data_IF_821367290185
#
_entry.id   IF_821367290185
#
_cell.length_a   1.000
_cell.length_b   1.000
_cell.length_c   1.000
_cell.angle_alpha   90.00
_cell.angle_beta   90.00
_cell.angle_gamma   90.00
#
_symmetry.space_group_name_H-M   'P 1'
#
loop_
_entity.id
_entity.type
_entity.pdbx_description
1 polymer ?
#
# COMPACT_ATOMS: atom_id res chain seq x y z
N UNK A 1 -13.58 16.29 -1.16
CA UNK A 1 -12.29 17.40 -1.38
C UNK A 1 -10.99 16.00 -0.66
N UNK A 2 -10.66 15.73 0.11
CA UNK A 2 -10.00 14.99 1.26
C UNK A 2 -9.37 14.04 -0.30
N UNK A 3 -10.05 13.09 -0.78
CA UNK A 3 -10.14 12.08 -1.99
C UNK A 3 -9.10 12.81 -3.09
N UNK A 4 -9.60 13.80 -3.75
CA UNK A 4 -8.56 14.48 -4.61
C UNK A 4 -7.19 14.91 -4.12
N UNK A 5 -7.44 15.38 -3.02
CA UNK A 5 -5.95 15.29 -2.27
C UNK A 5 -5.36 14.18 -2.35
N UNK A 6 -5.21 13.09 -1.84
CA UNK A 6 -4.65 12.05 -1.73
C UNK A 6 -4.32 11.53 -3.35
N UNK A 7 -5.01 11.45 -4.42
CA UNK A 7 -4.78 11.23 -5.72
C UNK A 7 -3.44 11.76 -6.40
N UNK A 8 -3.64 13.08 -5.38
CA UNK A 8 -2.50 13.97 -5.97
C UNK A 8 -0.84 13.35 -5.93
N UNK A 9 -0.65 12.75 -4.58
CA UNK A 9 0.61 12.30 -4.42
C UNK A 9 0.88 10.85 -5.23
N UNK A 10 -0.47 10.36 -6.20
CA UNK A 10 -0.01 8.71 -6.90
C UNK A 10 0.58 9.44 -8.57
N UNK A 11 -0.03 10.38 -8.52
CA UNK A 11 -0.29 11.25 -9.77
C UNK A 11 1.70 11.67 -10.16
N UNK A 12 1.92 11.97 -8.72
CA UNK A 12 3.23 13.01 -8.93
C UNK A 12 4.42 11.35 -9.35
N UNK A 13 5.58 11.21 -10.20
CA UNK A 13 6.38 10.30 -10.08
C UNK A 13 7.17 9.99 -8.72
N UNK A 14 7.66 8.90 -8.33
CA UNK A 14 8.02 8.46 -7.25
C UNK A 14 9.51 9.12 -7.27
N UNK A 15 10.43 8.76 -8.05
CA UNK A 15 11.75 9.77 -7.66
C UNK A 15 11.59 11.58 -7.47
N UNK A 16 10.44 11.73 -8.03
CA UNK A 16 10.17 13.48 -7.82
C UNK A 16 9.68 13.61 -6.57
N UNK A 17 8.77 12.77 -5.66
CA UNK A 17 8.14 12.95 -4.26
C UNK A 17 9.77 12.72 -3.29
N UNK A 18 10.68 11.44 -4.05
CA UNK A 18 11.84 11.08 -3.31
C UNK A 18 12.75 12.19 -3.07
N UNK A 19 13.03 12.99 -4.21
CA UNK A 19 13.73 14.16 -4.10
C UNK A 19 13.23 15.41 -3.34
N UNK A 20 11.61 15.84 -3.53
CA UNK A 20 11.68 16.67 -2.74
C UNK A 20 11.75 16.47 -1.34
N UNK A 21 11.52 14.95 -1.02
CA UNK A 21 12.25 14.80 0.54
C UNK A 21 13.02 14.68 1.21
N UNK A 22 14.15 14.35 0.10
CA UNK A 22 15.66 14.33 0.57
C UNK A 22 16.14 16.08 0.60
N UNK A 23 15.15 16.98 -0.30
CA UNK A 23 15.58 18.42 0.30
C UNK A 23 15.14 19.21 1.31
N UNK A 24 13.74 18.82 1.80
CA UNK A 24 12.73 19.00 2.89
C UNK A 24 13.73 18.11 3.98
N UNK A 25 13.87 17.07 3.99
CA UNK A 25 14.47 15.92 5.20
C UNK A 25 16.03 16.57 5.10
N UNK A 26 16.94 16.96 4.72
CA UNK A 26 18.33 17.34 4.55
C UNK A 26 18.22 18.93 5.11
N UNK A 27 17.17 19.94 4.66
CA UNK A 27 17.42 21.55 4.86
C UNK A 27 16.96 21.48 6.18
N UNK A 28 15.52 21.22 6.53
CA UNK A 28 14.63 21.63 8.02
C UNK A 28 15.11 20.22 8.44
N UNK A 29 14.42 19.09 8.25
CA UNK A 29 14.76 18.25 10.08
C UNK A 29 15.86 17.11 9.39
N UNK A 30 17.04 17.57 10.06
CA UNK A 30 18.23 16.47 9.59
C UNK A 30 18.05 15.44 10.16
N UNK A 31 17.47 15.55 11.15
CA UNK A 31 17.24 14.13 12.53
C UNK A 31 16.33 13.28 12.12
N UNK A 32 15.70 13.43 10.71
CA UNK A 32 14.33 12.46 10.21
C UNK A 32 15.12 12.15 9.03
N UNK A 33 16.03 12.57 8.20
CA UNK A 33 17.14 12.23 7.32
C UNK A 33 17.54 10.96 6.82
N UNK A 34 16.90 9.96 5.74
CA UNK A 34 17.74 8.96 5.80
C UNK A 34 17.44 7.90 7.26
N UNK A 35 16.23 7.97 7.56
CA UNK A 35 15.62 7.03 8.42
C UNK A 35 14.49 6.28 8.25
N UNK A 36 14.00 5.53 8.72
CA UNK A 36 12.87 4.43 7.92
C UNK A 36 11.60 5.17 8.38
N UNK A 37 11.25 6.09 9.18
CA UNK A 37 10.30 7.06 9.45
C UNK A 37 9.78 7.78 8.12
N UNK A 38 10.89 8.16 7.38
CA UNK A 38 11.06 8.99 6.22
C UNK A 38 10.64 8.64 4.91
N UNK A 39 11.30 7.33 4.74
CA UNK A 39 10.90 6.11 4.11
C UNK A 39 9.53 5.82 4.24
N UNK A 40 8.78 4.85 5.29
CA UNK A 40 7.60 4.67 5.27
C UNK A 40 6.59 6.12 5.40
N UNK A 41 6.81 7.28 5.42
CA UNK A 41 6.29 8.42 5.23
C UNK A 41 5.95 8.55 3.61
N UNK A 42 7.04 8.19 2.95
CA UNK A 42 7.09 8.40 1.47
C UNK A 42 6.34 7.29 1.17
N UNK A 43 6.04 5.82 1.31
CA UNK A 43 5.55 5.15 1.03
C UNK A 43 3.45 5.28 1.23
N UNK A 44 3.75 6.17 2.42
CA UNK A 44 2.16 6.01 2.73
C UNK A 44 1.60 7.48 1.91
N UNK A 45 2.22 8.74 1.59
CA UNK A 45 1.80 9.39 0.82
C UNK A 45 1.59 8.46 -0.44
N UNK A 46 2.54 7.85 -1.00
CA UNK A 46 2.21 7.78 -2.47
C UNK A 46 1.67 6.02 -2.57
N UNK A 47 0.59 5.48 -1.40
CA UNK A 47 -0.16 4.44 -1.42
C UNK A 47 -1.24 4.59 -0.97
N UNK A 48 -1.12 5.29 -0.37
CA UNK A 48 -2.58 5.95 0.73
C UNK A 48 -4.02 6.37 -0.58
N UNK A 49 -3.43 6.74 -1.77
CA UNK A 49 -5.13 6.88 -2.73
C UNK A 49 -5.33 5.61 -2.79
N UNK A 50 -4.19 4.52 -3.49
CA UNK A 50 -4.92 3.07 -3.59
C UNK A 50 -5.65 2.18 -2.56
N UNK A 51 -5.17 2.59 -1.51
CA UNK A 51 -5.21 2.45 0.25
C UNK A 51 -6.98 2.94 0.29
N UNK A 52 -7.02 3.47 -0.22
CA UNK A 52 -8.52 5.02 -0.02
C UNK A 52 -9.15 4.16 -1.25
N UNK A 53 -8.67 3.88 -2.42
CA UNK A 53 -9.57 3.93 -3.44
C UNK A 53 -10.16 2.17 -3.07
N UNK A 54 -9.19 1.43 -3.04
CA UNK A 54 -10.03 -0.13 -2.89
C UNK A 54 -11.09 -0.11 -1.61
N UNK A 55 -10.72 0.96 -0.48
CA UNK A 55 -12.16 0.61 0.71
C UNK A 55 -12.98 1.48 0.42
N UNK A 56 -12.49 2.68 -0.45
CA UNK A 56 -13.98 2.94 -0.86
C UNK A 56 -15.04 2.08 -1.78
N UNK A 57 -14.13 1.07 -2.38
CA UNK A 57 -14.83 0.30 -3.48
C UNK A 57 -15.94 -0.96 -2.83
N UNK A 58 -15.11 -0.85 -1.61
CA UNK A 58 -15.79 -1.92 -0.42
C UNK A 58 -16.63 -1.23 0.08
N UNK A 59 -16.46 -0.16 0.47
CA UNK A 59 -17.91 0.26 1.67
C UNK A 59 -18.74 0.45 0.37
N UNK A 60 -18.71 1.18 -0.86
CA UNK A 60 -19.87 1.43 -1.59
C UNK A 60 -20.41 0.32 -2.39
N UNK A 61 -20.45 -1.14 -1.73
CA UNK A 61 -21.00 -2.33 -2.17
C UNK A 61 -21.78 -2.62 -1.34
N UNK A 62 -21.54 -2.02 0.14
CA UNK A 62 -22.57 -2.48 1.13
C UNK A 62 -24.44 -1.29 0.81
N UNK A 63 -24.87 -2.43 1.26
CA UNK A 63 -26.41 -2.49 0.58
C UNK A 63 -26.69 -0.86 2.06
N UNK A 64 -26.98 0.09 1.98
CA UNK A 64 -27.72 1.21 2.87
C UNK A 64 -28.28 0.57 3.77
N UNK A 65 -29.71 -0.19 3.13
CA UNK A 65 -30.30 -0.43 4.01
C UNK A 65 -29.98 -1.66 5.27
N UNK A 66 -29.08 -1.65 5.32
CA UNK A 66 -28.45 -3.17 5.89
C UNK A 66 -27.86 -2.02 6.85
N UNK A 67 -27.59 -0.93 6.58
CA UNK A 67 -26.98 0.52 7.63
C UNK A 67 -28.23 1.19 8.65
N UNK A 68 -29.42 0.62 7.94
CA UNK A 68 -30.44 1.40 8.54
C UNK A 68 -30.83 0.37 9.14
N UNK A 69 -31.44 -0.67 9.13
CA UNK A 69 -31.84 -1.59 9.67
C UNK A 69 -31.17 -1.88 11.28
N UNK A 70 -30.17 -1.92 10.83
CA UNK A 70 -28.97 -1.94 12.49
C UNK A 70 -29.31 -0.91 13.31
N UNK A 71 -29.57 0.33 12.34
CA UNK A 71 -29.84 1.53 13.68
C UNK A 71 -31.11 1.85 14.01
N UNK A 72 -32.18 0.86 13.64
CA UNK A 72 -33.35 0.86 13.54
C UNK A 72 -33.40 -0.25 14.67
N UNK A 73 -32.69 -1.13 14.98
CA UNK A 73 -32.32 -2.10 16.01
C UNK A 73 -31.71 -1.58 17.32
N UNK A 74 -31.90 -0.07 17.35
CA UNK A 74 -31.27 0.81 18.62
C UNK A 74 -29.53 0.69 18.50
N UNK A 75 -29.01 0.35 17.18
CA UNK A 75 -27.32 0.41 17.54
C UNK A 75 -27.02 1.57 17.22
N UNK A 76 -26.05 2.34 17.91
CA UNK A 76 -25.12 3.63 17.47
C UNK A 76 -24.43 3.66 16.40
N UNK A 77 -24.15 4.73 15.73
CA UNK A 77 -23.79 4.51 14.13
C UNK A 77 -22.20 4.23 14.53
N UNK A 78 -21.67 4.09 15.57
CA UNK A 78 -20.17 3.45 15.50
C UNK A 78 -20.77 1.91 16.12
N UNK A 79 -21.52 1.12 16.48
CA UNK A 79 -22.40 -0.31 17.01
C UNK A 79 -22.55 -0.71 15.43
N UNK A 80 -23.13 0.24 14.38
CA UNK A 80 -23.32 -0.13 13.24
C UNK A 80 -22.36 -0.61 12.37
N UNK A 81 -21.25 0.60 12.33
CA UNK A 81 -19.92 0.46 11.54
C UNK A 81 -19.63 -0.84 11.96
N UNK A 82 -19.07 -1.12 13.74
CA UNK A 82 -18.18 -2.41 13.62
C UNK A 82 -19.29 -3.95 13.66
N UNK A 83 -20.48 -3.51 13.52
CA UNK A 83 -21.36 -4.94 13.54
C UNK A 83 -21.30 -5.22 12.22
N UNK A 84 -21.92 -4.17 11.06
CA UNK A 84 -22.57 -4.32 10.15
C UNK A 84 -21.29 -4.00 8.90
N UNK A 85 -20.98 -2.69 9.12
CA UNK A 85 -20.07 -2.25 7.77
C UNK A 85 -18.64 -3.28 7.78
N UNK A 86 -18.30 -3.20 8.65
CA UNK A 86 -16.91 -3.61 8.92
C UNK A 86 -16.60 -5.04 8.71
N UNK A 87 -17.52 -5.33 8.78
CA UNK A 87 -17.09 -7.61 8.66
C UNK A 87 -17.89 -7.35 7.11
N UNK A 88 -18.48 -6.68 6.14
CA UNK A 88 -18.71 -6.85 5.10
C UNK A 88 -17.88 -6.36 4.13
N UNK A 89 -17.14 -5.19 4.51
CA UNK A 89 -16.19 -4.51 3.67
C UNK A 89 -14.71 -5.03 4.04
N UNK A 90 -14.60 -5.96 4.91
CA UNK A 90 -13.46 -6.94 5.68
C UNK A 90 -12.41 -7.68 4.19
N UNK A 91 -13.10 -8.56 3.41
CA UNK A 91 -12.56 -9.12 1.94
C UNK A 91 -12.31 -7.86 1.58
N UNK A 92 -12.33 -6.85 1.19
CA UNK A 92 -12.20 -6.05 0.03
C UNK A 92 -11.10 -4.84 0.86
N UNK A 93 -11.28 -4.49 1.99
CA UNK A 93 -9.86 -4.16 3.08
C UNK A 93 -8.94 -4.87 3.20
N UNK A 94 -8.89 -6.26 2.97
CA UNK A 94 -7.66 -7.04 2.89
C UNK A 94 -7.15 -6.84 1.49
N UNK A 95 -8.10 -7.46 0.50
CA UNK A 95 -7.67 -6.76 -1.01
C UNK A 95 -6.75 -5.87 -0.88
N UNK A 96 -7.15 -4.55 -0.73
CA UNK A 96 -6.26 -3.41 -1.09
C UNK A 96 -4.85 -3.45 0.07
N UNK A 97 -5.14 -3.91 0.88
CA UNK A 97 -3.85 -3.85 1.74
C UNK A 97 -2.90 -5.29 1.21
N UNK A 98 -3.24 -6.48 0.86
CA UNK A 98 -2.68 -6.94 -0.11
C UNK A 98 -2.13 -6.05 -1.74
N UNK A 99 -2.83 -5.35 -2.20
CA UNK A 99 -2.74 -4.81 -3.37
C UNK A 99 -1.56 -3.68 -2.85
N UNK A 100 -1.42 -3.42 -2.18
CA UNK A 100 -0.72 -1.45 -1.45
C UNK A 100 0.55 -3.00 -1.03
N UNK A 101 0.59 -3.65 -0.28
CA UNK A 101 1.44 -4.89 -0.23
C UNK A 101 2.37 -4.85 -1.51
N UNK A 102 1.92 -5.49 -2.33
CA UNK A 102 2.76 -5.86 -3.74
C UNK A 102 2.85 -4.86 -4.52
N UNK A 103 2.45 -3.44 -4.21
CA UNK A 103 3.02 -2.51 -4.99
C UNK A 103 4.36 -1.85 -4.22
N UNK A 104 4.26 -1.66 -2.83
CA UNK A 104 5.47 -0.98 -1.94
C UNK A 104 6.45 -2.36 -2.12
N UNK A 105 5.92 -3.42 -2.00
CA UNK A 105 7.43 -4.64 -2.28
C UNK A 105 8.39 -3.97 -3.49
N UNK A 106 7.60 -3.55 -4.68
CA UNK A 106 8.33 -3.37 -6.01
C UNK A 106 8.60 -1.92 -5.88
N UNK A 107 8.31 -1.41 -4.85
CA UNK A 107 8.67 0.28 -5.11
C UNK A 107 10.31 0.38 -4.95
N UNK A 108 11.35 0.75 -6.33
CA UNK A 108 12.18 0.94 -6.16
C UNK A 108 12.88 2.57 -6.37
N UNK A 109 12.25 3.32 -6.85
CA UNK A 109 12.56 4.56 -6.99
C UNK A 109 12.72 5.11 -5.52
N UNK A 110 11.83 5.49 -4.99
CA UNK A 110 11.66 6.03 -3.44
C UNK A 110 12.19 5.32 -2.56
N UNK A 111 12.79 3.89 -2.39
CA UNK A 111 13.43 3.14 -1.52
C UNK A 111 15.13 3.54 -1.65
N UNK A 112 15.77 3.99 -2.99
CA UNK A 112 16.81 3.96 -3.82
C UNK A 112 17.41 5.18 -3.04
N UNK A 113 16.55 6.21 -2.98
CA UNK A 113 16.92 7.83 -2.43
C UNK A 113 16.72 7.69 -1.28
N UNK A 114 15.78 7.59 -0.71
CA UNK A 114 15.24 7.39 0.79
C UNK A 114 15.59 6.78 2.15
N UNK A 115 15.94 5.31 1.29
CA UNK A 115 16.59 4.52 2.68
C UNK A 115 17.69 4.96 3.56
N UNK A 116 17.94 4.55 4.53
CA UNK A 116 18.81 4.71 5.37
C UNK A 116 20.27 3.89 5.17
N UNK A 117 21.13 4.24 5.88
CA UNK A 117 22.49 3.39 5.16
C UNK A 117 22.20 2.32 5.76
N UNK A 118 22.68 1.12 4.73
CA UNK A 118 22.71 -0.33 5.60
C UNK A 118 21.33 -0.84 5.16
N UNK A 119 20.27 -0.10 5.14
CA UNK A 119 19.26 -0.70 4.76
C UNK A 119 18.69 -1.36 3.01
N UNK A 120 18.06 -2.14 3.17
CA UNK A 120 18.15 -3.00 1.50
C UNK A 120 16.60 -3.70 2.22
N UNK A 121 16.55 -3.54 0.73
CA UNK A 121 14.72 -4.16 0.24
C UNK A 121 15.09 -5.53 -0.81
N UNK A 122 14.59 -6.06 -1.04
CA UNK A 122 14.56 -7.41 -2.03
C UNK A 122 14.56 -6.41 -3.92
N UNK A 123 14.17 -5.94 -3.65
CA UNK A 123 14.34 -4.85 -5.29
C UNK A 123 15.65 -3.64 -4.98
N UNK A 124 16.14 -3.56 -3.95
CA UNK A 124 17.80 -3.09 -3.54
C UNK A 124 18.13 -3.78 -4.23
N UNK A 125 18.25 -4.67 -3.74
CA UNK A 125 19.07 -6.00 -3.90
C UNK A 125 19.19 -6.47 -5.39
N UNK A 126 18.62 -6.56 -5.87
CA UNK A 126 18.58 -7.21 -7.49
C UNK A 126 19.12 -5.85 -7.99
N UNK A 127 18.59 -4.68 -7.86
CA UNK A 127 18.90 -3.42 -8.62
C UNK A 127 20.85 -3.17 -8.09
N UNK A 128 21.23 -3.44 -6.78
CA UNK A 128 22.37 -3.67 -6.65
C UNK A 128 23.03 -4.58 -7.38
N UNK A 129 22.69 -5.65 -7.21
CA UNK A 129 22.99 -6.84 -8.35
C UNK A 129 23.49 -6.61 -9.92
N UNK A 130 22.39 -5.80 -10.45
CA UNK A 130 22.74 -5.49 -11.68
C UNK A 130 23.00 -4.22 -11.95
N UNK A 131 23.45 -3.31 -11.46
CA UNK A 131 24.63 -1.99 -11.50
C UNK A 131 25.96 -2.82 -11.44
N UNK A 132 26.24 -3.65 -10.62
CA UNK A 132 27.48 -4.43 -10.57
C UNK A 132 28.11 -5.57 -11.51
N UNK A 133 26.74 -5.69 -12.34
CA UNK A 133 26.56 -7.01 -13.26
C UNK A 133 27.13 -8.30 -13.11
N UNK A 134 26.50 -8.33 -11.77
CA UNK A 134 26.83 -9.76 -11.00
C UNK A 134 25.29 -10.41 -11.09
N UNK A 135 25.21 -10.68 -11.90
CA UNK A 135 23.60 -11.18 -12.13
C UNK A 135 23.26 -12.60 -11.59
N UNK A 136 24.05 -12.70 -11.33
CA UNK A 136 23.99 -14.26 -10.65
C UNK A 136 23.25 -14.21 -8.84
N UNK A 137 24.11 -13.25 -8.16
CA UNK A 137 23.06 -12.68 -6.94
C UNK A 137 21.68 -12.26 -7.12
N UNK A 138 21.28 -11.93 -8.48
CA UNK A 138 20.44 -11.26 -8.38
C UNK A 138 18.62 -12.20 -8.27
N UNK A 139 19.08 -13.97 -9.17
CA UNK A 139 18.49 -14.80 -9.11
C UNK A 139 17.62 -15.18 -8.01
N UNK A 140 18.12 -15.06 -6.67
CA UNK A 140 17.81 -15.61 -5.88
C UNK A 140 16.46 -14.74 -5.12
N UNK A 141 17.02 -13.09 -5.29
CA UNK A 141 16.22 -12.11 -4.66
C UNK A 141 14.54 -12.06 -5.58
N UNK A 142 15.08 -12.03 -6.87
CA UNK A 142 14.44 -12.24 -7.80
C UNK A 142 13.08 -12.89 -7.57
N UNK A 143 13.78 -14.97 -7.70
CA UNK A 143 12.58 -15.80 -7.06
C UNK A 143 11.35 -15.38 -5.58
N UNK A 144 12.61 -14.56 -5.23
CA UNK A 144 11.55 -14.73 -3.62
C UNK A 144 10.34 -13.73 -3.95
N UNK A 145 10.68 -12.31 -5.00
CA UNK A 145 10.03 -11.35 -5.28
C UNK A 145 8.58 -12.00 -6.26
N UNK A 146 9.29 -13.24 -7.22
CA UNK A 146 7.80 -13.37 -7.61
C UNK A 146 7.12 -14.60 -6.98
N UNK A 147 7.53 -15.45 -6.20
CA UNK A 147 6.93 -16.17 -5.53
C UNK A 147 5.71 -15.54 -4.38
N UNK A 148 6.71 -14.72 -3.46
CA UNK A 148 5.74 -13.74 -2.93
C UNK A 148 4.64 -12.65 -3.75
N UNK A 149 4.78 -12.41 -4.84
CA UNK A 149 3.92 -12.16 -5.90
C UNK A 149 3.37 -12.37 -6.34
N UNK A 150 3.13 -13.96 -6.76
CA UNK A 150 2.42 -14.62 -7.19
C UNK A 150 1.49 -15.37 -6.14
N UNK A 151 1.92 -15.40 -5.22
CA UNK A 151 1.32 -15.54 -3.79
C UNK A 151 0.03 -15.07 -3.72
N UNK A 152 0.98 -13.55 -3.59
CA UNK A 152 -0.21 -12.28 -2.81
C UNK A 152 -1.42 -12.39 -4.10
N UNK A 153 -1.07 -12.47 -5.35
CA UNK A 153 -2.05 -12.51 -6.28
C UNK A 153 -2.97 -14.00 -6.65
N UNK A 154 -2.46 -15.05 -5.99
CA UNK A 154 -3.51 -16.07 -5.83
C UNK A 154 -4.28 -15.64 -4.63
N UNK A 155 -4.12 -15.50 -3.61
CA UNK A 155 -5.26 -14.82 -2.50
C UNK A 155 -5.72 -13.61 -3.07
N UNK A 156 -5.71 -12.83 -3.91
CA UNK A 156 -6.67 -11.92 -4.17
C UNK A 156 -7.51 -12.29 -4.97
N UNK A 157 -6.69 -13.38 -6.05
CA UNK A 157 -7.85 -13.98 -6.90
C UNK A 157 -9.28 -14.77 -6.21
N UNK A 158 -8.62 -15.26 -5.22
CA UNK A 158 -9.36 -16.49 -4.34
C UNK A 158 -10.25 -15.30 -3.25
N UNK A 159 -10.05 -14.53 -3.31
CA UNK A 159 -11.06 -13.33 -2.66
C UNK A 159 -12.26 -13.08 -3.52
N UNK A 160 -11.84 -12.55 -4.78
CA UNK A 160 -12.89 -12.14 -5.52
C UNK A 160 -14.01 -13.30 -6.09
N UNK A 161 -12.87 -14.68 -6.36
CA UNK A 161 -13.88 -15.61 -7.03
C UNK A 161 -14.84 -16.14 -5.78
N UNK A 162 -14.67 -15.79 -4.32
CA UNK A 162 -15.90 -16.05 -3.53
C UNK A 162 -16.55 -14.95 -3.32
N UNK A 163 -16.76 -13.98 -4.31
CA UNK A 163 -18.14 -13.00 -4.25
C UNK A 163 -18.83 -13.07 -5.50
N UNK A 164 -18.57 -13.92 -6.86
CA UNK A 164 -19.64 -14.01 -7.95
C UNK A 164 -20.56 -14.91 -7.88
N UNK A 165 -20.18 -16.44 -6.57
CA UNK A 165 -20.82 -17.48 -5.99
C UNK A 165 -21.89 -16.81 -5.34
N UNK A 166 -22.64 -15.91 -4.25
CA UNK A 166 -23.77 -15.46 -3.97
C UNK A 166 -24.61 -15.07 -4.73
#
# INVERSE_FOLDING_TARGET
>A
LFERVTYVGFAVPGIVLALALVYFGSGYLPWIYQTLPLLVFAYVVRFLPQAVGSSRTSILQVDPRLVEAGRTLGESSLGTFKRVTLPLTRSGIVAGAALVFLTTMKELPVTLILRPSGFETIVTQIWRAQESALYQYAVVPTLILLLISGLSMVVLLAQEGGQEGL
#
